data_IF_937613696779
#
_entry.id   IF_937613696779
#
_cell.length_a   1.000
_cell.length_b   1.000
_cell.length_c   1.000
_cell.angle_alpha   90.00
_cell.angle_beta   90.00
_cell.angle_gamma   90.00
#
_symmetry.space_group_name_H-M   'P 1'
#
loop_
_entity.id
_entity.type
_entity.pdbx_description
1 polymer ?
#
# COMPACT_ATOMS: atom_id res chain seq x y z
N UNK A 1 -3.27 48.13 -16.40
CA UNK A 1 -4.12 47.15 -15.18
C UNK A 1 -4.74 45.83 -15.63
N UNK A 2 -4.23 45.00 -14.14
CA UNK A 2 -4.31 43.78 -14.45
C UNK A 2 -4.83 43.19 -15.61
N UNK A 3 -4.63 41.81 -16.46
CA UNK A 3 -5.19 40.91 -16.88
C UNK A 3 -4.63 39.72 -16.38
N UNK A 4 -4.99 38.77 -15.02
CA UNK A 4 -4.29 38.00 -14.48
C UNK A 4 -4.67 36.65 -14.59
N UNK A 5 -4.13 35.89 -15.40
CA UNK A 5 -4.95 34.66 -15.70
C UNK A 5 -4.66 33.51 -14.51
N UNK A 6 -5.55 33.53 -13.80
CA UNK A 6 -5.46 32.49 -12.99
C UNK A 6 -5.26 30.88 -13.25
N UNK A 7 -4.19 30.21 -13.75
CA UNK A 7 -4.25 28.74 -14.05
C UNK A 7 -4.56 27.57 -12.92
N UNK A 8 -5.91 27.75 -12.60
CA UNK A 8 -6.58 26.70 -11.30
C UNK A 8 -6.22 25.44 -11.56
N UNK A 9 -5.36 25.19 -10.86
CA UNK A 9 -5.58 23.42 -10.42
C UNK A 9 -5.30 22.42 -11.02
N UNK A 10 -4.82 21.86 -11.57
CA UNK A 10 -4.70 20.50 -12.30
C UNK A 10 -4.21 19.23 -11.33
N UNK A 11 -5.25 19.15 -10.80
CA UNK A 11 -5.17 17.57 -10.24
C UNK A 11 -3.82 16.91 -10.25
N UNK A 12 -3.15 17.63 -9.46
CA UNK A 12 -1.64 16.84 -8.97
C UNK A 12 -1.62 15.76 -8.30
N UNK A 13 -2.73 14.56 -7.91
CA UNK A 13 -2.13 13.78 -7.02
C UNK A 13 -2.22 12.47 -7.80
N UNK A 14 -1.99 12.07 -8.53
CA UNK A 14 -1.90 11.00 -9.27
C UNK A 14 -0.57 11.27 -10.43
N UNK A 15 0.65 11.72 -10.06
CA UNK A 15 1.93 11.87 -10.84
C UNK A 15 2.85 11.66 -10.21
N UNK A 16 3.16 10.49 -9.29
CA UNK A 16 4.38 10.32 -8.37
C UNK A 16 4.89 9.06 -8.46
N UNK A 17 4.15 8.55 -9.77
CA UNK A 17 4.87 7.50 -10.09
C UNK A 17 4.96 7.14 -11.80
N UNK A 18 5.00 8.64 -12.44
CA UNK A 18 4.73 8.97 -13.32
C UNK A 18 5.63 10.24 -13.91
N UNK A 19 6.54 11.00 -13.05
CA UNK A 19 7.00 11.63 -13.07
C UNK A 19 9.05 11.14 -13.11
N UNK A 20 9.35 11.01 -13.94
CA UNK A 20 11.00 10.11 -14.25
C UNK A 20 11.89 11.03 -14.44
N UNK A 21 12.87 10.96 -13.34
CA UNK A 21 14.47 11.89 -13.26
C UNK A 21 14.75 11.65 -14.64
N UNK A 22 15.00 11.42 -15.74
CA UNK A 22 15.05 11.74 -17.14
C UNK A 22 14.05 12.29 -17.72
N UNK A 23 12.68 12.64 -17.25
CA UNK A 23 12.02 13.39 -17.88
C UNK A 23 11.83 14.57 -16.99
N UNK A 24 12.70 15.30 -15.70
CA UNK A 24 12.75 16.43 -15.45
C UNK A 24 14.00 16.83 -15.74
N UNK A 25 15.01 15.77 -15.91
CA UNK A 25 16.60 16.53 -16.42
C UNK A 25 15.95 17.20 -17.84
N UNK A 26 15.32 16.36 -19.01
CA UNK A 26 14.80 16.64 -20.26
C UNK A 26 14.23 17.94 -20.17
N UNK A 27 13.50 18.19 -19.59
CA UNK A 27 12.79 19.40 -19.21
C UNK A 27 13.31 20.26 -19.02
N UNK A 28 14.19 20.46 -17.65
CA UNK A 28 15.37 21.67 -17.59
C UNK A 28 16.32 21.94 -18.66
N UNK A 29 16.41 20.23 -19.39
CA UNK A 29 17.49 20.98 -20.23
C UNK A 29 16.76 21.58 -21.51
N UNK A 30 15.46 21.25 -21.93
CA UNK A 30 14.76 22.16 -23.30
C UNK A 30 14.55 22.93 -22.68
N UNK A 31 14.33 23.70 -21.32
CA UNK A 31 13.91 25.21 -20.62
C UNK A 31 15.20 26.05 -20.86
N UNK A 32 16.66 25.40 -20.34
CA UNK A 32 17.91 25.89 -20.80
C UNK A 32 17.92 26.34 -22.16
N UNK A 33 17.88 25.50 -23.29
CA UNK A 33 17.98 25.90 -24.44
C UNK A 33 17.20 26.51 -25.12
N UNK A 34 15.77 27.06 -24.60
CA UNK A 34 15.02 27.88 -24.79
C UNK A 34 15.37 29.29 -24.54
N UNK A 35 15.99 29.57 -23.22
CA UNK A 35 16.20 30.80 -22.60
C UNK A 35 17.88 31.07 -23.64
N UNK A 36 18.50 30.14 -23.76
CA UNK A 36 19.59 30.63 -24.80
C UNK A 36 19.42 30.99 -26.33
N UNK A 37 18.03 30.48 -26.73
CA UNK A 37 17.64 31.09 -28.00
C UNK A 37 17.04 32.72 -27.42
N UNK A 38 16.51 32.98 -26.49
CA UNK A 38 15.59 33.83 -26.09
C UNK A 38 17.37 35.27 -26.16
N UNK A 39 18.59 34.89 -25.19
CA UNK A 39 18.89 35.64 -25.05
C UNK A 39 19.58 36.32 -26.16
N UNK A 40 19.32 35.99 -27.27
CA UNK A 40 20.01 37.03 -28.62
C UNK A 40 19.29 38.45 -28.71
N UNK A 41 18.49 38.64 -27.96
CA UNK A 41 17.89 40.28 -27.80
C UNK A 41 18.06 40.86 -26.76
N UNK A 42 18.79 42.15 -26.37
CA UNK A 42 19.13 42.84 -25.29
C UNK A 42 17.64 42.89 -24.23
N UNK A 43 16.94 42.48 -23.14
CA UNK A 43 16.83 42.92 -22.27
C UNK A 43 16.33 41.74 -20.84
N UNK A 44 16.96 42.50 -19.60
CA UNK A 44 16.51 42.04 -18.46
C UNK A 44 17.57 40.79 -17.50
N UNK A 45 18.08 40.69 -16.65
CA UNK A 45 18.52 39.29 -15.96
C UNK A 45 17.91 38.11 -16.27
N UNK A 46 17.91 37.11 -17.15
CA UNK A 46 16.79 36.28 -17.09
C UNK A 46 17.86 35.13 -16.18
N UNK A 47 16.96 34.81 -15.46
CA UNK A 47 17.76 33.15 -14.63
C UNK A 47 17.91 31.90 -14.63
N UNK A 48 19.32 32.22 -15.42
CA UNK A 48 20.20 30.77 -16.09
C UNK A 48 19.26 29.91 -15.50
N UNK A 49 18.37 28.96 -16.00
CA UNK A 49 17.94 27.66 -15.62
C UNK A 49 19.25 26.75 -15.97
N UNK A 50 19.33 26.02 -15.06
CA UNK A 50 20.67 25.20 -14.83
C UNK A 50 19.91 23.75 -14.47
N UNK A 51 20.31 22.73 -15.77
CA UNK A 51 19.51 21.23 -15.23
C UNK A 51 20.71 20.71 -13.87
N UNK A 52 19.90 20.35 -12.85
CA UNK A 52 20.12 19.83 -11.76
C UNK A 52 20.82 18.57 -12.05
N UNK A 53 22.05 18.25 -10.88
CA UNK A 53 22.58 16.62 -10.92
C UNK A 53 21.70 16.20 -9.98
N UNK A 54 21.40 14.86 -10.84
CA UNK A 54 20.50 13.92 -9.79
C UNK A 54 21.46 13.11 -8.97
N UNK A 55 21.13 13.46 -7.53
CA UNK A 55 21.83 12.45 -6.98
C UNK A 55 21.32 11.67 -5.76
N UNK A 56 21.88 10.15 -6.12
CA UNK A 56 20.84 9.16 -5.83
C UNK A 56 21.10 9.09 -4.30
N UNK A 57 20.06 9.22 -3.42
CA UNK A 57 20.23 8.42 -2.15
C UNK A 57 19.83 7.36 -1.90
N UNK A 58 21.23 6.29 -1.75
CA UNK A 58 21.10 4.67 -1.83
C UNK A 58 20.79 4.25 -0.66
N UNK A 59 20.79 4.64 0.60
CA UNK A 59 20.41 4.09 1.65
C UNK A 59 19.12 4.71 1.85
N UNK A 60 18.33 3.53 2.76
CA UNK A 60 17.10 3.49 2.93
C UNK A 60 17.45 3.54 4.83
N UNK A 61 16.79 3.99 5.44
CA UNK A 61 16.96 4.58 6.91
C UNK A 61 15.72 4.40 7.67
N UNK A 62 15.05 4.19 6.56
CA UNK A 62 13.57 3.23 6.95
C UNK A 62 13.13 1.87 7.60
N UNK A 63 13.83 1.12 6.73
CA UNK A 63 13.51 -0.06 6.82
C UNK A 63 15.08 -1.05 6.47
N UNK A 64 14.78 -2.30 6.73
CA UNK A 64 16.30 -3.06 7.20
C UNK A 64 16.54 -4.12 5.40
N UNK A 65 17.50 -4.44 5.36
CA UNK A 65 17.91 -5.33 3.91
C UNK A 65 17.41 -6.42 3.42
N UNK A 66 16.91 -7.24 4.84
CA UNK A 66 15.57 -8.47 4.52
C UNK A 66 14.51 -7.50 3.50
N UNK A 67 13.45 -6.87 3.70
CA UNK A 67 12.52 -5.94 2.91
C UNK A 67 13.32 -5.36 1.69
N UNK A 68 14.10 -5.03 1.62
CA UNK A 68 15.02 -3.97 0.73
C UNK A 68 15.33 -5.18 -0.30
N UNK A 69 15.98 -6.07 0.17
CA UNK A 69 16.26 -7.40 -0.90
C UNK A 69 15.28 -8.24 -1.74
N UNK A 70 14.20 -8.40 -1.13
CA UNK A 70 12.64 -8.85 -1.99
C UNK A 70 12.02 -7.63 -2.46
N UNK A 71 12.25 -6.18 -2.10
CA UNK A 71 11.97 -4.91 -2.74
C UNK A 71 12.40 -4.89 -4.07
N UNK A 72 13.96 -4.70 -4.08
CA UNK A 72 15.03 -4.38 -4.90
C UNK A 72 14.69 -5.69 -5.81
N UNK A 73 15.00 -7.07 -5.94
CA UNK A 73 14.54 -8.26 -6.73
C UNK A 73 13.11 -7.53 -7.66
N UNK A 74 11.95 -7.10 -6.83
CA UNK A 74 10.53 -6.78 -7.49
C UNK A 74 11.09 -5.27 -8.50
N UNK A 75 11.96 -4.33 -7.99
CA UNK A 75 12.24 -3.63 -8.83
C UNK A 75 13.49 -3.95 -10.21
N UNK A 76 14.10 -4.88 -9.76
CA UNK A 76 14.79 -5.72 -10.76
C UNK A 76 14.22 -6.31 -12.18
N UNK A 77 13.39 -7.25 -11.66
CA UNK A 77 12.57 -7.91 -12.78
C UNK A 77 11.65 -6.25 -13.42
N UNK A 78 11.29 -5.45 -12.96
CA UNK A 78 10.52 -4.07 -13.47
C UNK A 78 11.83 -3.70 -14.35
N UNK A 79 12.95 -3.56 -13.88
CA UNK A 79 14.00 -2.71 -14.90
C UNK A 79 14.06 -4.19 -16.16
N UNK A 80 14.36 -5.20 -16.00
CA UNK A 80 14.65 -6.25 -16.87
C UNK A 80 13.41 -6.18 -17.88
N UNK A 81 12.32 -6.19 -17.99
CA UNK A 81 11.13 -6.91 -18.37
C UNK A 81 10.34 -5.45 -18.81
N UNK A 82 10.68 -4.48 -18.15
CA UNK A 82 9.82 -3.20 -18.19
C UNK A 82 10.79 -1.88 -18.42
N UNK A 83 11.61 -1.60 -18.92
CA UNK A 83 12.98 -0.65 -18.70
C UNK A 83 12.44 0.07 -19.34
N UNK A 84 11.52 0.98 -20.03
CA UNK A 84 11.10 1.90 -20.37
C UNK A 84 9.90 2.50 -19.34
N UNK A 85 9.33 1.81 -18.43
CA UNK A 85 8.54 2.31 -17.17
C UNK A 85 8.76 2.40 -15.93
N UNK A 86 10.27 2.61 -15.79
CA UNK A 86 11.07 2.80 -14.58
C UNK A 86 12.41 3.38 -14.81
N UNK A 87 13.10 4.34 -13.87
CA UNK A 87 14.19 4.36 -13.82
C UNK A 87 15.22 4.03 -13.59
N UNK A 88 16.29 3.70 -14.26
CA UNK A 88 17.29 2.96 -13.59
C UNK A 88 18.31 3.32 -12.59
N UNK A 89 17.85 2.87 -11.42
CA UNK A 89 18.81 3.11 -10.46
C UNK A 89 19.47 1.88 -9.76
N UNK A 90 20.53 2.36 -8.81
CA UNK A 90 21.16 1.52 -8.07
C UNK A 90 20.60 0.49 -7.07
N UNK A 91 20.57 -0.35 -6.36
CA UNK A 91 19.76 -0.87 -5.53
C UNK A 91 19.73 -0.18 -4.69
N UNK A 92 18.72 0.06 -3.99
CA UNK A 92 18.60 0.31 -2.48
C UNK A 92 19.68 -0.64 -1.08
N UNK A 93 19.72 0.15 -0.35
CA UNK A 93 20.46 -0.79 1.08
C UNK A 93 19.81 -0.24 2.33
N UNK A 94 19.87 -1.12 3.37
CA UNK A 94 19.49 -0.55 4.22
C UNK A 94 20.49 -0.02 5.25
N UNK A 95 20.58 0.63 6.80
CA UNK A 95 21.23 0.54 7.04
C UNK A 95 21.96 -0.80 7.98
N UNK A 96 21.11 -1.36 8.47
CA UNK A 96 20.74 -2.99 9.02
C UNK A 96 20.94 -3.89 8.21
N UNK A 97 20.82 -5.39 9.14
CA UNK A 97 19.90 -6.36 8.16
C UNK A 97 18.92 -6.83 9.29
N UNK A 98 18.04 -7.51 8.93
CA UNK A 98 16.52 -7.78 9.28
C UNK A 98 15.93 -9.15 8.66
N UNK A 99 14.62 -9.41 9.22
CA UNK A 99 14.19 -10.69 9.28
C UNK A 99 13.76 -10.48 7.54
N UNK A 100 14.05 -11.72 6.76
CA UNK A 100 13.55 -11.84 5.00
C UNK A 100 11.84 -12.20 5.64
N UNK A 101 11.35 -11.76 4.37
CA UNK A 101 9.85 -11.98 4.39
C UNK A 101 9.49 -13.68 4.78
N UNK A 102 8.17 -14.04 4.69
CA UNK A 102 8.09 -15.45 5.49
C UNK A 102 6.94 -15.52 4.13
N UNK A 103 6.91 -16.69 3.90
CA UNK A 103 5.87 -17.31 2.97
C UNK A 103 4.79 -18.49 3.94
N UNK A 104 3.95 -18.14 4.04
CA UNK A 104 2.86 -19.20 5.07
C UNK A 104 2.25 -19.91 4.02
N UNK A 105 2.71 -21.08 4.39
CA UNK A 105 2.20 -22.31 3.51
C UNK A 105 1.00 -22.91 3.53
N UNK A 106 0.16 -22.29 4.67
CA UNK A 106 -1.06 -22.46 4.81
C UNK A 106 -1.96 -21.51 3.95
N UNK A 107 -3.40 -21.84 4.05
CA UNK A 107 -4.36 -20.83 3.15
C UNK A 107 -4.88 -19.69 4.68
N UNK A 108 -5.41 -18.66 4.14
CA UNK A 108 -5.86 -17.82 4.99
C UNK A 108 -6.42 -17.90 6.42
N UNK A 109 -7.27 -18.81 5.71
CA UNK A 109 -8.55 -19.36 6.64
C UNK A 109 -8.09 -20.11 8.22
N UNK A 110 -6.81 -21.40 7.42
CA UNK A 110 -6.27 -21.88 8.90
C UNK A 110 -5.23 -20.85 9.21
N UNK A 111 -4.67 -19.86 8.64
CA UNK A 111 -4.01 -18.87 9.40
C UNK A 111 -4.74 -18.28 10.17
N UNK A 112 -5.77 -17.65 10.23
CA UNK A 112 -6.91 -17.10 10.65
C UNK A 112 -7.43 -17.96 12.25
N UNK A 113 -7.34 -19.03 11.62
CA UNK A 113 -7.89 -20.31 12.65
C UNK A 113 -6.51 -19.92 13.91
N UNK A 114 -5.30 -20.20 13.66
CA UNK A 114 -3.84 -20.27 14.45
C UNK A 114 -3.74 -19.46 15.27
N UNK A 115 -4.04 -18.46 14.37
CA UNK A 115 -3.71 -16.84 15.12
C UNK A 115 -5.07 -16.36 16.26
N UNK A 116 -6.05 -16.75 15.90
CA UNK A 116 -7.36 -16.36 16.84
C UNK A 116 -7.13 -17.65 18.43
N UNK A 117 -6.61 -19.11 18.01
CA UNK A 117 -6.28 -19.54 19.01
C UNK A 117 -5.43 -18.87 20.36
N UNK A 118 -4.23 -17.83 19.67
CA UNK A 118 -3.94 -16.68 20.62
C UNK A 118 -4.60 -16.14 21.44
N UNK A 119 -5.69 -15.38 21.03
CA UNK A 119 -6.59 -14.49 21.63
C UNK A 119 -7.69 -15.54 22.71
N UNK A 120 -7.81 -15.35 23.44
CA UNK A 120 -8.87 -15.43 24.60
C UNK A 120 -10.37 -14.55 23.85
N UNK A 121 -10.38 -14.01 22.84
CA UNK A 121 -11.75 -13.37 22.30
C UNK A 121 -12.29 -14.22 21.14
N UNK A 122 -11.44 -14.89 20.41
CA UNK A 122 -11.43 -16.04 19.14
C UNK A 122 -11.58 -14.85 18.10
N UNK A 123 -11.05 -13.50 18.18
CA UNK A 123 -10.84 -12.85 17.00
C UNK A 123 -9.34 -12.15 17.03
N UNK A 124 -8.64 -12.02 16.17
CA UNK A 124 -7.20 -11.42 16.16
C UNK A 124 -7.49 -10.19 16.62
N UNK A 125 -6.17 -9.44 17.14
CA UNK A 125 -6.16 -8.74 17.82
C UNK A 125 -4.65 -7.80 17.18
N UNK A 126 -4.87 -7.42 16.07
CA UNK A 126 -3.66 -6.98 15.31
C UNK A 126 -2.79 -5.62 16.15
N UNK A 127 -1.79 -4.99 15.87
CA UNK A 127 -1.44 -4.01 16.75
C UNK A 127 -1.50 -2.66 15.95
N UNK A 128 -1.51 -1.47 16.55
CA UNK A 128 -1.53 0.17 15.90
C UNK A 128 -0.40 -0.30 14.85
N UNK A 129 0.25 -0.51 14.71
CA UNK A 129 1.48 -0.79 13.56
C UNK A 129 1.54 -2.13 12.51
N UNK A 130 0.52 -2.86 12.65
CA UNK A 130 0.55 -4.15 11.81
C UNK A 130 -0.81 -3.54 11.10
N UNK A 131 -1.09 -4.58 9.86
CA UNK A 131 -2.22 -3.91 8.93
C UNK A 131 -1.93 -5.57 7.82
N UNK A 132 -2.92 -5.78 7.70
CA UNK A 132 -3.46 -6.50 6.28
C UNK A 132 -3.74 -6.02 4.89
N UNK A 133 -2.75 -6.07 4.06
CA UNK A 133 -2.90 -5.45 2.48
C UNK A 133 -3.10 -6.41 1.74
N UNK A 134 -4.67 -6.07 1.65
CA UNK A 134 -5.08 -7.09 0.14
C UNK A 134 -5.11 -6.11 -1.11
N UNK A 135 -5.08 -6.72 -2.29
CA UNK A 135 -5.73 -6.25 -3.51
C UNK A 135 -6.64 -5.26 -3.45
N UNK A 136 -7.73 -5.16 -3.62
CA UNK A 136 -9.05 -4.24 -3.47
C UNK A 136 -10.10 -4.97 -2.67
N UNK A 137 -10.95 -3.74 -2.62
CA UNK A 137 -11.82 -3.90 -1.57
C UNK A 137 -12.68 -4.83 -1.62
N UNK A 138 -13.13 -5.81 -2.64
CA UNK A 138 -13.82 -6.81 -2.54
C UNK A 138 -12.72 -7.73 -1.94
N UNK A 139 -11.78 -8.28 -1.64
CA UNK A 139 -10.87 -8.74 -1.18
C UNK A 139 -10.41 -8.66 0.19
N UNK A 140 -10.75 -7.28 0.32
CA UNK A 140 -10.68 -6.55 1.78
C UNK A 140 -12.26 -7.20 2.78
N UNK A 141 -13.44 -7.09 1.84
CA UNK A 141 -14.74 -7.28 2.58
C UNK A 141 -14.55 -8.98 2.50
N UNK A 142 -14.36 -9.84 1.77
CA UNK A 142 -13.91 -11.36 1.86
C UNK A 142 -13.17 -11.95 2.90
N UNK A 143 -11.85 -11.03 2.68
CA UNK A 143 -10.54 -11.27 4.64
C UNK A 143 -12.04 -11.19 5.68
N UNK A 144 -12.21 -10.17 6.02
CA UNK A 144 -13.13 -9.78 7.09
C UNK A 144 -14.86 -10.92 7.22
N UNK A 145 -14.95 -11.56 6.34
CA UNK A 145 -15.96 -12.45 5.60
C UNK A 145 -15.12 -14.00 6.47
N UNK A 146 -14.11 -14.19 6.36
CA UNK A 146 -13.99 -15.15 6.56
C UNK A 146 -13.75 -16.30 7.91
N UNK A 147 -14.64 -17.14 7.43
CA UNK A 147 -15.20 -17.91 8.50
C UNK A 147 -14.08 -19.22 8.72
N UNK A 148 -13.15 -19.00 10.03
CA UNK A 148 -12.68 -20.50 10.65
C UNK A 148 -13.40 -21.33 10.94
N UNK A 149 -12.77 -22.66 10.71
CA UNK A 149 -13.16 -23.98 11.04
C UNK A 149 -14.13 -24.22 11.99
N UNK A 150 -13.61 -23.29 13.20
CA UNK A 150 -14.52 -23.20 14.58
C UNK A 150 -15.79 -22.54 14.83
N UNK A 151 -16.10 -21.91 13.37
CA UNK A 151 -17.29 -20.66 13.53
C UNK A 151 -16.86 -19.53 13.58
N UNK A 152 -15.71 -19.22 14.26
CA UNK A 152 -15.32 -18.09 14.24
C UNK A 152 -14.75 -16.83 13.14
N UNK A 153 -15.04 -15.93 13.34
CA UNK A 153 -14.63 -14.83 12.49
C UNK A 153 -13.15 -13.77 12.32
N UNK A 154 -12.18 -14.57 12.62
CA UNK A 154 -10.35 -14.15 13.16
C UNK A 154 -10.15 -12.89 12.80
N UNK A 155 -10.47 -12.76 11.38
CA UNK A 155 -10.35 -11.20 10.70
C UNK A 155 -11.22 -9.98 10.63
N UNK A 156 -12.64 -10.39 11.19
CA UNK A 156 -13.46 -9.22 11.31
C UNK A 156 -13.52 -8.16 11.93
N UNK A 157 -12.82 -7.56 12.62
CA UNK A 157 -11.59 -6.35 13.20
C UNK A 157 -10.69 -5.95 12.77
N UNK A 158 -10.24 -6.79 11.67
CA UNK A 158 -8.45 -6.76 11.24
C UNK A 158 -8.72 -5.52 10.50
N UNK A 159 -7.43 -4.66 10.36
CA UNK A 159 -7.29 -3.59 9.51
C UNK A 159 -6.42 -4.14 7.92
N UNK A 160 -7.63 -4.40 7.23
CA UNK A 160 -7.70 -4.99 5.96
C UNK A 160 -7.56 -3.69 5.13
N UNK A 161 -6.42 -3.03 4.65
CA UNK A 161 -6.50 -1.87 3.16
C UNK A 161 -6.11 -2.63 2.60
N UNK A 162 -6.48 -1.59 1.26
CA UNK A 162 -6.38 -2.27 -0.29
C UNK A 162 -4.94 -1.28 -0.64
N UNK A 163 -3.88 -1.73 -1.50
CA UNK A 163 -2.89 -0.91 -1.94
C UNK A 163 -2.72 0.38 -1.95
N UNK A 164 -3.92 0.66 -2.60
CA UNK A 164 -4.23 2.62 -2.65
C UNK A 164 -4.82 3.41 -1.55
N UNK A 165 -5.42 2.36 -0.29
CA UNK A 165 -5.23 2.97 0.90
C UNK A 165 -3.95 3.27 1.78
N UNK A 166 -3.20 2.02 1.86
CA UNK A 166 -1.97 2.09 2.21
C UNK A 166 -0.64 3.12 1.64
N UNK A 167 -1.49 3.94 0.59
CA UNK A 167 -0.31 5.30 0.48
C UNK A 167 -0.17 6.11 1.05
N UNK A 168 1.46 6.39 1.46
CA UNK A 168 1.57 7.57 2.31
C UNK A 168 1.59 6.80 3.88
N UNK A 169 0.88 5.52 4.30
CA UNK A 169 1.18 4.48 5.21
C UNK A 169 2.52 3.69 5.54
N UNK A 170 2.83 3.75 6.69
CA UNK A 170 3.97 2.12 6.87
C UNK A 170 3.35 1.74 8.08
N UNK A 171 4.05 0.74 8.22
CA UNK A 171 3.65 -0.30 9.37
C UNK A 171 4.78 -0.85 9.69
N UNK A 172 5.05 -1.34 10.86
CA UNK A 172 6.29 -2.18 11.12
C UNK A 172 5.70 -3.21 10.82
N UNK A 173 4.96 -4.27 10.65
CA UNK A 173 4.26 -5.43 10.47
C UNK A 173 3.46 -5.43 9.25
N UNK A 174 3.41 -6.38 7.92
CA UNK A 174 2.78 -6.41 6.55
C UNK A 174 2.22 -7.64 6.82
N UNK A 175 1.02 -7.96 6.14
CA UNK A 175 0.63 -9.49 5.95
C UNK A 175 -0.57 -8.83 4.17
N UNK A 176 0.33 -9.51 3.35
CA UNK A 176 0.19 -9.58 2.48
C UNK A 176 -0.73 -10.53 1.85
N UNK A 177 -2.18 -10.60 1.57
CA UNK A 177 -2.75 -11.74 1.70
C UNK A 177 -3.61 -11.53 0.22
N UNK A 178 -3.86 -12.39 -0.73
CA UNK A 178 -3.98 -13.32 -1.51
C UNK A 178 -3.43 -12.41 -2.27
N UNK A 179 -2.63 -12.04 -2.67
CA UNK A 179 -2.34 -10.45 -3.63
C UNK A 179 -2.23 -11.36 -5.07
N UNK A 180 -1.68 -12.37 -5.05
CA UNK A 180 -1.31 -13.48 -6.65
C UNK A 180 -3.49 -14.48 -6.55
N UNK A 181 -3.71 -14.21 -6.11
CA UNK A 181 -4.44 -14.75 -6.20
C UNK A 181 -5.87 -13.97 -6.98
N UNK A 182 -5.74 -12.62 -6.11
CA UNK A 182 -6.80 -11.39 -6.26
C UNK A 182 -6.31 -10.91 -7.83
N UNK A 183 -4.85 -11.03 -8.09
CA UNK A 183 -4.41 -10.75 -9.45
C UNK A 183 -4.94 -10.85 -10.28
N UNK A 184 -5.18 -9.52 -11.94
CA UNK A 184 -5.72 -10.12 -12.88
C UNK A 184 -4.68 -10.35 -13.98
N UNK A 185 -3.52 -10.02 -13.49
CA UNK A 185 -2.71 -10.91 -14.13
C UNK A 185 -3.27 -12.95 -14.24
N UNK A 186 -2.74 -13.35 -15.38
CA UNK A 186 -3.15 -14.94 -15.42
C UNK A 186 -1.85 -15.60 -14.92
N UNK A 187 -2.31 -16.65 -15.01
CA UNK A 187 -0.75 -17.94 -14.32
C UNK A 187 0.06 -17.65 -15.36
N UNK A 188 -0.27 -17.58 -16.57
CA UNK A 188 0.94 -16.97 -17.70
C UNK A 188 1.59 -16.46 -17.44
N UNK A 189 0.89 -15.01 -17.35
CA UNK A 189 1.62 -13.98 -17.03
C UNK A 189 3.22 -13.53 -15.95
N UNK A 190 2.16 -14.36 -14.90
CA UNK A 190 3.27 -14.52 -13.64
C UNK A 190 4.18 -15.58 -14.09
N UNK A 191 3.84 -16.19 -14.83
CA UNK A 191 4.99 -18.14 -15.46
C UNK A 191 6.60 -16.88 -15.99
N UNK A 192 6.03 -16.08 -16.75
CA UNK A 192 7.06 -15.66 -17.39
C UNK A 192 8.76 -14.55 -15.95
N UNK A 193 8.09 -14.82 -15.09
CA UNK A 193 9.33 -14.78 -14.42
C UNK A 193 10.36 -15.51 -13.87
N UNK A 194 9.71 -16.62 -14.60
CA UNK A 194 10.57 -18.16 -14.94
C UNK A 194 11.89 -18.10 -15.79
N UNK A 195 11.65 -17.46 -16.57
CA UNK A 195 12.53 -17.25 -17.75
C UNK A 195 14.05 -15.88 -16.57
N UNK A 196 13.16 -15.40 -16.49
CA UNK A 196 14.45 -14.40 -15.34
C UNK A 196 15.53 -15.55 -14.68
N UNK A 197 14.46 -16.40 -13.98
CA UNK A 197 15.33 -17.37 -13.14
C UNK A 197 16.34 -18.50 -14.33
N UNK A 198 16.14 -18.74 -15.10
CA UNK A 198 16.98 -19.45 -16.38
C UNK A 198 17.85 -19.15 -16.49
N UNK A 199 17.88 -17.90 -16.79
CA UNK A 199 18.57 -16.72 -17.49
C UNK A 199 19.97 -16.78 -16.71
N UNK A 200 18.99 -16.15 -15.42
CA UNK A 200 20.06 -15.93 -13.69
C UNK A 200 21.44 -17.31 -13.30
N UNK A 201 20.62 -18.66 -13.68
CA UNK A 201 21.31 -19.75 -13.92
C UNK A 201 21.83 -20.01 -14.92
N UNK A 202 22.18 -19.74 -15.92
CA UNK A 202 22.82 -19.92 -16.99
C UNK A 202 23.90 -18.89 -17.30
N UNK A 203 24.14 -18.03 -16.19
CA UNK A 203 24.75 -16.92 -16.06
C UNK A 203 26.09 -17.31 -14.66
N UNK A 204 25.45 -18.18 -14.04
CA UNK A 204 26.08 -19.25 -12.55
C UNK A 204 26.82 -20.07 -13.33
N UNK A 205 26.22 -20.93 -14.09
CA UNK A 205 27.30 -21.88 -14.81
C UNK A 205 28.27 -21.30 -15.38
N UNK A 206 28.72 -20.18 -15.71
CA UNK A 206 30.15 -19.69 -15.80
C UNK A 206 31.10 -20.14 -14.66
N UNK A 207 32.41 -20.28 -14.51
CA UNK A 207 32.79 -20.76 -13.64
C UNK A 207 33.77 -19.34 -12.57
N UNK A 208 32.80 -18.85 -11.68
CA UNK A 208 33.80 -18.08 -10.92
C UNK A 208 32.42 -18.12 -9.67
N UNK A 209 33.05 -18.60 -9.11
CA UNK A 209 33.05 -18.57 -7.28
C UNK A 209 32.16 -17.71 -6.56
N UNK A 210 30.55 -17.96 -6.62
CA UNK A 210 29.74 -18.05 -5.79
C UNK A 210 28.96 -19.29 -5.33
N UNK A 211 28.42 -19.16 -3.42
CA UNK A 211 27.68 -19.99 -3.31
C UNK A 211 26.62 -20.92 -4.14
N UNK A 212 27.20 -22.44 -3.53
CA UNK A 212 26.88 -23.51 -3.89
C UNK A 212 25.26 -23.98 -2.60
N UNK A 213 24.19 -23.57 -3.14
CA UNK A 213 22.79 -24.38 -2.48
C UNK A 213 21.84 -23.55 -2.44
N UNK A 214 20.73 -23.42 -3.83
CA UNK A 214 19.76 -22.99 -3.66
C UNK A 214 18.76 -23.40 -5.30
N UNK A 215 19.25 -25.16 -5.68
CA UNK A 215 17.96 -25.33 -6.19
C UNK A 215 17.32 -27.00 -6.24
N UNK A 216 16.33 -27.06 -6.03
CA UNK A 216 15.19 -28.13 -6.20
C UNK A 216 13.85 -27.84 -6.19
N UNK A 217 13.65 -26.77 -6.59
CA UNK A 217 12.07 -26.31 -6.34
C UNK A 217 11.55 -26.67 -8.29
N UNK A 218 11.72 -26.79 -8.76
CA UNK A 218 11.62 -27.15 -10.24
C UNK A 218 10.46 -28.05 -10.26
N UNK A 219 10.76 -29.13 -9.15
CA UNK A 219 9.77 -30.82 -9.57
C UNK A 219 8.20 -30.21 -9.43
N UNK A 220 7.76 -29.30 -8.95
CA UNK A 220 6.30 -29.10 -8.51
C UNK A 220 5.15 -27.91 -9.45
N UNK A 221 5.87 -27.02 -10.45
CA UNK A 221 5.24 -26.51 -11.44
C UNK A 221 4.61 -27.29 -12.55
N UNK A 222 4.52 -29.07 -12.36
CA UNK A 222 3.96 -29.66 -13.25
C UNK A 222 3.04 -30.52 -13.11
N UNK A 223 2.24 -30.30 -11.92
CA UNK A 223 1.40 -31.29 -11.29
C UNK A 223 -0.25 -30.45 -11.78
N UNK A 224 -0.41 -30.44 -12.22
CA UNK A 224 -2.07 -30.54 -12.48
C UNK A 224 -2.77 -31.43 -11.72
N UNK A 225 -4.02 -31.04 -11.28
CA UNK A 225 -4.59 -31.89 -10.26
C UNK A 225 -4.84 -33.32 -11.38
N UNK A 226 -5.13 -34.25 -10.58
CA UNK A 226 -5.70 -35.60 -10.82
C UNK A 226 -6.45 -35.68 -9.90
N UNK A 227 -7.67 -35.69 -9.60
CA UNK A 227 -8.97 -36.45 -8.64
C UNK A 227 -8.49 -37.59 -8.28
N UNK A 228 -8.30 -37.98 -7.19
CA UNK A 228 -8.59 -39.19 -6.94
C UNK A 228 -9.85 -40.12 -6.66
N UNK A 229 -9.35 -41.57 -7.27
CA UNK A 229 -10.15 -42.22 -7.68
C UNK A 229 -9.96 -43.42 -9.22
N UNK A 230 -9.59 -44.03 -8.63
CA UNK A 230 -9.46 -45.81 -9.35
C UNK A 230 -8.88 -46.73 -8.97
N UNK A 231 -8.99 -47.69 -8.61
CA UNK A 231 -8.84 -49.47 -7.82
C UNK A 231 -7.43 -49.64 -8.47
N UNK A 232 -6.97 -50.71 -8.01
CA UNK A 232 -5.60 -51.80 -8.24
C UNK A 232 -6.52 -52.44 -9.33
N UNK A 233 -5.15 -53.19 -10.06
CA UNK A 233 -5.27 -54.19 -11.05
C UNK A 233 -4.40 -53.94 -12.06
N UNK A 234 -3.47 -55.21 -12.06
CA UNK A 234 -3.35 -55.69 -13.34
C UNK A 234 -1.99 -55.22 -14.08
N UNK A 235 -1.07 -56.56 -13.88
CA UNK A 235 0.51 -56.86 -14.70
C UNK A 235 0.73 -56.24 -16.31
N UNK A 236 1.16 -55.26 -16.68
CA UNK A 236 2.12 -55.64 -18.06
C UNK A 236 3.45 -55.33 -17.84
N UNK A 237 4.62 -55.95 -17.92
CA UNK A 237 5.82 -56.30 -18.33
C UNK A 237 5.94 -56.39 -20.06
N UNK A 238 6.36 -55.13 -20.56
CA UNK A 238 6.99 -54.22 -22.06
C UNK A 238 8.16 -53.49 -21.74
N UNK A 239 9.24 -54.12 -22.52
CA UNK A 239 10.15 -52.89 -23.02
C UNK A 239 9.86 -51.06 -23.89
N UNK A 240 10.53 -50.63 -23.28
CA UNK A 240 10.94 -49.33 -23.88
C UNK A 240 11.74 -48.82 -23.43
N UNK A 241 13.04 -48.16 -24.46
CA UNK A 241 13.59 -47.51 -23.96
C UNK A 241 13.74 -46.12 -23.14
N UNK A 242 14.68 -45.97 -22.14
CA UNK A 242 14.58 -44.57 -21.79
C UNK A 242 14.74 -43.71 -22.01
N UNK A 243 13.53 -43.03 -22.52
CA UNK A 243 13.82 -41.55 -22.84
C UNK A 243 13.24 -41.43 -22.08
N UNK A 244 14.26 -40.46 -21.25
CA UNK A 244 14.29 -39.05 -20.18
C UNK A 244 13.47 -37.79 -21.08
N UNK A 245 12.32 -38.16 -21.34
CA UNK A 245 11.99 -36.59 -22.20
C UNK A 245 11.57 -36.20 -20.70
N UNK A 246 12.83 -35.03 -20.35
CA UNK A 246 12.18 -34.52 -19.16
C UNK A 246 11.13 -33.30 -19.69
N UNK A 247 10.38 -33.14 -19.53
CA UNK A 247 8.97 -32.51 -19.72
C UNK A 247 9.25 -30.83 -19.17
N UNK A 248 9.66 -30.13 -20.52
CA UNK A 248 9.82 -28.93 -20.26
C UNK A 248 9.11 -28.22 -19.87
N UNK A 249 9.25 -27.62 -18.76
CA UNK A 249 8.11 -26.63 -18.81
C UNK A 249 8.20 -25.20 -19.59
N UNK A 250 6.99 -25.62 -20.19
CA UNK A 250 6.66 -24.20 -20.84
C UNK A 250 6.88 -22.86 -20.52
N UNK A 251 8.04 -22.35 -20.90
CA UNK A 251 7.83 -20.96 -20.16
C UNK A 251 7.45 -20.05 -21.50
N UNK A 252 6.50 -19.38 -21.07
CA UNK A 252 5.93 -18.21 -22.08
C UNK A 252 7.13 -17.16 -22.12
N UNK A 253 7.29 -17.03 -23.18
CA UNK A 253 8.29 -15.65 -23.57
C UNK A 253 7.76 -14.10 -22.81
N UNK A 254 8.66 -13.49 -22.88
CA UNK A 254 8.53 -12.52 -22.46
C UNK A 254 7.87 -11.53 -23.77
N UNK A 255 6.49 -10.70 -23.61
CA UNK A 255 6.08 -10.12 -24.99
C UNK A 255 5.66 -8.88 -23.93
N UNK A 256 6.07 -7.59 -24.96
CA UNK A 256 6.16 -6.27 -23.99
C UNK A 256 4.43 -5.91 -23.73
N UNK A 257 3.63 -6.00 -25.35
CA UNK A 257 2.29 -5.66 -25.32
C UNK A 257 1.50 -6.43 -24.24
N UNK A 258 1.91 -8.03 -24.60
CA UNK A 258 0.84 -8.89 -23.73
C UNK A 258 1.01 -8.82 -22.65
N UNK A 259 2.33 -8.54 -21.90
CA UNK A 259 2.59 -8.73 -20.39
C UNK A 259 2.26 -6.75 -20.12
N UNK A 260 1.88 -6.14 -20.19
CA UNK A 260 1.40 -4.65 -19.81
C UNK A 260 0.74 -4.78 -18.28
N UNK A 261 0.06 -5.96 -17.98
CA UNK A 261 -0.91 -6.40 -16.67
C UNK A 261 0.47 -6.64 -15.85
N UNK A 262 1.13 -7.38 -15.95
CA UNK A 262 2.32 -7.72 -15.00
C UNK A 262 3.53 -6.61 -14.83
N UNK A 263 3.33 -5.40 -15.63
CA UNK A 263 4.10 -4.44 -14.98
C UNK A 263 3.19 -4.01 -13.92
N UNK A 264 2.19 -3.28 -14.35
CA UNK A 264 1.16 -2.90 -12.92
C UNK A 264 1.19 -3.62 -11.51
N UNK A 265 0.88 -5.14 -11.98
CA UNK A 265 1.80 -6.55 -10.96
C UNK A 265 2.47 -5.94 -9.96
N UNK A 266 3.73 -5.98 -10.46
CA UNK A 266 5.44 -5.97 -10.21
C UNK A 266 5.09 -4.51 -9.31
N UNK A 267 4.36 -3.34 -9.70
CA UNK A 267 4.53 -1.79 -9.54
C UNK A 267 3.50 -1.96 -7.85
N UNK A 268 2.82 -2.38 -7.73
CA UNK A 268 1.58 -2.68 -7.27
C UNK A 268 1.88 -4.13 -5.47
N UNK A 269 2.76 -5.36 -5.99
CA UNK A 269 3.78 -5.79 -5.14
C UNK A 269 4.91 -4.69 -4.32
N UNK A 270 5.48 -4.30 -5.10
CA UNK A 270 6.46 -3.70 -4.64
C UNK A 270 6.13 -2.47 -3.73
N UNK A 271 4.61 -2.05 -4.28
CA UNK A 271 4.51 -1.19 -3.14
C UNK A 271 3.52 -1.81 -1.40
N UNK A 272 3.14 -2.69 -1.91
CA UNK A 272 3.05 -3.81 -0.80
C UNK A 272 4.05 -3.73 0.09
N UNK A 273 5.06 -4.33 -0.30
CA UNK A 273 6.47 -5.29 0.50
C UNK A 273 6.46 -3.80 0.87
N UNK A 274 7.23 -2.65 0.25
CA UNK A 274 7.38 -1.36 1.16
C UNK A 274 6.80 -0.66 1.73
N UNK A 275 5.76 -1.25 2.32
CA UNK A 275 4.60 -0.76 3.35
C UNK A 275 5.09 -1.05 4.77
N UNK A 276 5.71 -2.13 4.67
CA UNK A 276 6.74 -2.54 5.94
C UNK A 276 8.08 -1.89 5.93
N UNK A 277 8.20 -2.07 7.76
CA UNK A 277 9.40 -1.31 8.54
C UNK A 277 10.32 -2.45 8.86
N UNK A 278 9.51 -3.44 9.19
CA UNK A 278 10.22 -4.12 10.04
C UNK A 278 9.52 -5.77 9.27
N UNK A 279 8.66 -6.25 9.13
CA UNK A 279 7.90 -7.83 8.94
C UNK A 279 7.10 -7.77 7.68
N UNK A 280 7.02 -8.76 6.49
CA UNK A 280 6.33 -9.05 5.64
C UNK A 280 6.20 -10.31 5.57
N UNK A 281 4.75 -10.79 5.75
CA UNK A 281 4.01 -12.00 5.45
C UNK A 281 3.13 -12.11 4.62
N UNK A 282 3.64 -13.47 3.91
CA UNK A 282 2.80 -13.56 2.24
C UNK A 282 1.97 -14.63 2.54
N UNK A 283 0.49 -14.67 2.62
CA UNK A 283 -0.88 -15.53 2.24
C UNK A 283 -1.11 -15.36 1.24
N UNK A 284 -0.93 -16.41 0.40
CA UNK A 284 -1.39 -16.91 -0.80
C UNK A 284 -1.73 -17.94 -1.04
N UNK A 285 -3.59 -17.92 -1.33
CA UNK A 285 -4.34 -19.17 -1.73
C UNK A 285 -4.25 -20.03 -2.98
N UNK A 286 -3.50 -19.15 -4.30
CA UNK A 286 -3.20 -19.45 -5.52
C UNK A 286 -1.77 -20.18 -6.01
N UNK A 287 -1.88 -21.14 -5.49
CA UNK A 287 -0.51 -21.91 -5.80
C UNK A 287 0.35 -21.50 -7.49
N UNK A 288 -0.89 -21.53 -8.23
CA UNK A 288 -0.02 -21.18 -10.14
C UNK A 288 0.36 -20.35 -10.24
N UNK A 289 -0.40 -19.01 -9.53
CA UNK A 289 0.45 -17.42 -9.30
C UNK A 289 1.05 -17.38 -8.68
N UNK A 290 1.28 -17.74 -7.35
CA UNK A 290 2.06 -17.40 -6.55
C UNK A 290 3.40 -17.60 -6.70
N UNK A 291 3.20 -18.71 -7.06
CA UNK A 291 4.64 -19.70 -7.37
C UNK A 291 5.56 -18.91 -8.52
N UNK A 292 5.99 -18.65 -9.31
CA UNK A 292 6.71 -17.92 -9.99
C UNK A 292 7.88 -17.07 -8.93
N UNK A 293 6.49 -16.50 -8.31
CA UNK A 293 7.20 -15.02 -7.80
C UNK A 293 8.22 -15.86 -6.51
N UNK A 294 7.04 -16.45 -6.09
CA UNK A 294 7.97 -17.02 -4.61
C UNK A 294 9.08 -17.95 -4.42
N UNK A 295 8.80 -19.01 -5.91
CA UNK A 295 10.27 -19.32 -6.17
C UNK A 295 11.30 -18.69 -6.46
N UNK A 296 10.73 -17.62 -7.31
CA UNK A 296 12.52 -16.16 -7.38
C UNK A 296 12.92 -16.15 -5.73
N UNK A 297 12.04 -15.70 -5.37
CA UNK A 297 12.27 -14.96 -4.23
C UNK A 297 13.16 -16.03 -3.64
N UNK A 298 12.64 -17.33 -3.25
CA UNK A 298 13.29 -18.24 -2.42
C UNK A 298 14.72 -19.08 -3.57
N UNK A 299 14.56 -18.65 -4.13
CA UNK A 299 16.44 -19.08 -4.91
C UNK A 299 17.11 -18.03 -4.89
N UNK A 300 17.03 -16.54 -4.57
CA UNK A 300 17.53 -15.74 -4.61
C UNK A 300 17.93 -15.53 -3.19
N UNK A 301 17.49 -16.32 -1.70
CA UNK A 301 17.05 -16.06 -0.85
C UNK A 301 16.74 -15.41 0.21
N UNK A 302 15.43 -14.52 -0.76
CA UNK A 302 15.40 -13.21 0.05
C UNK A 302 13.73 -13.25 0.60
N UNK A 303 13.73 -14.60 0.24
CA UNK A 303 12.33 -15.14 1.47
C UNK A 303 12.50 -16.66 1.60
N UNK A 304 12.06 -17.28 3.33
CA UNK A 304 11.81 -18.35 3.51
C UNK A 304 10.07 -18.98 3.48
N UNK A 305 9.98 -20.01 3.27
CA UNK A 305 9.01 -20.66 3.71
C UNK A 305 8.69 -20.81 5.10
N UNK A 306 7.40 -20.86 6.05
CA UNK A 306 7.29 -21.30 7.30
C UNK A 306 6.21 -21.46 7.39
N UNK A 307 5.57 -21.80 8.56
CA UNK A 307 4.33 -22.56 9.04
C UNK A 307 3.38 -21.60 10.19
N UNK A 308 2.34 -21.02 10.17
CA UNK A 308 2.04 -19.71 10.89
C UNK A 308 2.38 -20.77 12.28
N UNK A 309 2.26 -21.39 12.76
CA UNK A 309 2.39 -22.01 14.34
C UNK A 309 4.01 -21.75 14.66
N UNK A 310 4.81 -21.68 13.63
CA UNK A 310 6.18 -20.84 14.10
C UNK A 310 6.23 -19.77 14.12
N UNK A 311 5.59 -18.75 13.64
CA UNK A 311 5.82 -17.21 13.69
C UNK A 311 4.21 -16.78 14.44
N UNK A 312 3.59 -17.43 14.98
CA UNK A 312 2.12 -16.78 15.73
C UNK A 312 2.51 -15.38 16.64
N UNK A 313 3.58 -15.36 17.46
CA UNK A 313 4.00 -14.25 18.05
C UNK A 313 4.48 -13.29 17.86
N UNK A 314 4.98 -13.32 16.37
CA UNK A 314 5.07 -12.52 15.41
C UNK A 314 4.08 -11.48 14.38
N UNK A 315 3.12 -12.44 14.48
CA UNK A 315 1.84 -12.08 13.39
C UNK A 315 0.91 -11.36 14.05
N UNK A 316 0.76 -11.96 15.55
CA UNK A 316 -0.21 -11.57 16.43
C UNK A 316 0.61 -10.71 17.63
N UNK A 317 0.81 -9.11 17.18
CA UNK A 317 1.41 -8.02 18.65
C UNK A 317 0.65 -7.42 18.19
N UNK A 318 -0.30 -7.38 19.87
CA UNK A 318 -1.06 -6.68 20.49
C UNK A 318 -0.81 -5.37 21.02
N UNK A 319 -1.64 -4.25 20.83
CA UNK A 319 -0.82 -2.58 21.55
C UNK A 319 -1.51 -1.91 22.36
N UNK A 320 -0.84 -1.42 22.88
CA UNK A 320 -1.58 -0.73 24.62
C UNK A 320 -2.43 0.17 24.05
N UNK A 321 -3.69 0.96 24.38
CA UNK A 321 -3.83 2.17 24.07
C UNK A 321 -3.02 3.43 23.64
N UNK A 322 -2.08 3.58 24.34
CA UNK A 322 -1.26 4.73 23.97
C UNK A 322 -0.42 4.10 22.28
N UNK A 323 -0.09 2.80 22.10
CA UNK A 323 0.21 3.06 20.46
C UNK A 323 -0.88 2.91 19.69
N UNK A 324 -2.68 3.01 20.32
CA UNK A 324 -3.37 3.44 19.29
C UNK A 324 -3.29 4.77 18.87
N UNK A 325 -3.34 5.45 19.93
CA UNK A 325 -3.66 7.14 19.98
C UNK A 325 -2.48 7.63 19.30
N UNK A 326 -1.37 7.43 19.79
CA UNK A 326 -0.06 7.59 18.30
C UNK A 326 -0.27 7.75 17.07
N UNK A 327 -0.67 5.99 16.92
CA UNK A 327 -0.84 6.11 15.41
C UNK A 327 -1.98 6.76 14.67
N UNK A 328 -3.30 7.41 15.60
CA UNK A 328 -4.26 8.21 15.63
C UNK A 328 -3.75 9.18 15.12
N UNK A 329 -2.91 9.92 15.72
CA UNK A 329 -2.41 11.33 16.15
C UNK A 329 -1.61 11.70 14.68
N UNK A 330 -0.87 10.65 13.97
CA UNK A 330 0.15 10.40 13.49
C UNK A 330 -0.88 10.57 11.75
N UNK A 331 -2.26 9.65 12.04
CA UNK A 331 -3.22 9.83 10.88
C UNK A 331 -3.88 10.51 10.82
N UNK A 332 -4.14 12.14 11.34
CA UNK A 332 -4.49 12.85 11.77
C UNK A 332 -3.89 14.38 10.45
N UNK A 333 -2.26 14.12 11.19
CA UNK A 333 -1.48 14.68 9.98
C UNK A 333 -0.98 14.47 9.09
N UNK A 334 -1.90 13.26 8.30
CA UNK A 334 -1.72 12.98 7.23
C UNK A 334 -3.35 13.60 6.42
N UNK A 335 -4.55 14.04 7.32
CA UNK A 335 -5.69 14.15 7.22
C UNK A 335 -6.57 12.88 6.89
N UNK A 336 -5.95 11.27 7.48
CA UNK A 336 -6.54 10.23 7.05
C UNK A 336 -7.91 10.03 8.67
N UNK A 337 -8.86 10.69 8.57
CA UNK A 337 -9.60 10.98 9.50
C UNK A 337 -10.61 9.59 10.02
N UNK A 338 -10.59 8.89 8.62
CA UNK A 338 -11.24 7.96 9.07
C UNK A 338 -10.52 6.55 9.53
N UNK A 339 -9.16 6.45 9.22
CA UNK A 339 -8.78 5.26 10.05
C UNK A 339 -7.94 5.96 11.36
N UNK A 340 -7.94 6.91 12.39
CA UNK A 340 -7.76 7.49 12.95
C UNK A 340 -8.96 7.15 13.58
N UNK A 341 -10.13 7.34 13.96
CA UNK A 341 -11.31 7.33 14.11
C UNK A 341 -11.03 6.14 14.88
N UNK A 342 -10.57 4.51 13.77
CA UNK A 342 -10.56 3.32 14.47
C UNK A 342 -9.55 3.54 15.10
N UNK A 343 -8.45 3.80 15.52
CA UNK A 343 -7.73 4.01 16.25
C UNK A 343 -7.85 4.67 17.51
N UNK A 344 -8.70 5.77 17.60
CA UNK A 344 -9.36 6.63 18.74
C UNK A 344 -10.05 5.61 19.43
N UNK A 345 -11.37 4.76 18.59
CA UNK A 345 -11.98 3.73 19.28
C UNK A 345 -11.23 2.49 20.35
N UNK A 346 -10.34 2.64 19.37
CA UNK A 346 -9.55 0.91 20.08
C UNK A 346 -8.21 1.71 21.06
N UNK A 347 -8.33 3.08 21.48
CA UNK A 347 -7.44 3.70 22.51
C UNK A 347 -8.61 3.73 23.90
N UNK A 348 -9.82 4.17 23.35
CA UNK A 348 -10.60 4.32 24.29
C UNK A 348 -10.97 5.57 24.83
N UNK A 349 -10.57 6.75 23.69
CA UNK A 349 -10.68 8.13 24.04
C UNK A 349 -11.30 8.73 23.16
N UNK A 350 -12.43 9.21 24.19
CA UNK A 350 -13.46 9.70 23.13
C UNK A 350 -13.41 10.73 22.76
N UNK A 351 -13.20 11.92 23.55
CA UNK A 351 -12.22 13.27 22.79
C UNK A 351 -12.25 13.41 21.62
N UNK A 352 -10.97 12.19 21.14
CA UNK A 352 -10.57 11.89 19.71
C UNK A 352 -11.07 11.23 18.89
N UNK A 353 -12.20 9.83 19.32
CA UNK A 353 -13.01 9.80 18.56
C UNK A 353 -14.22 10.88 18.16
N UNK A 354 -14.36 11.71 18.94
CA UNK A 354 -15.42 13.18 18.79
C UNK A 354 -14.70 13.82 17.38
N UNK A 355 -13.54 14.19 17.51
CA UNK A 355 -12.50 15.12 17.08
C UNK A 355 -12.09 14.58 15.42
N UNK A 356 -12.41 12.85 15.10
CA UNK A 356 -11.86 12.65 13.88
C UNK A 356 -13.34 12.10 13.67
N UNK A 357 -14.57 11.78 13.85
CA UNK A 357 -15.50 12.00 13.18
C UNK A 357 -16.33 13.22 12.94
N UNK A 358 -15.51 14.21 13.81
CA UNK A 358 -16.27 15.44 13.56
C UNK A 358 -15.51 15.67 12.21
N UNK A 359 -14.30 15.65 11.82
CA UNK A 359 -13.60 15.90 10.50
C UNK A 359 -14.78 15.06 9.35
N UNK A 360 -14.82 13.58 9.61
CA UNK A 360 -15.17 13.07 8.93
C UNK A 360 -16.97 13.32 8.42
N UNK A 361 -17.58 13.87 9.38
CA UNK A 361 -18.92 14.68 8.77
C UNK A 361 -18.69 16.27 8.47
N UNK A 362 -17.93 17.01 8.57
CA UNK A 362 -17.27 18.20 8.14
C UNK A 362 -17.11 17.66 6.27
N UNK A 363 -16.24 16.96 6.42
CA UNK A 363 -16.05 16.65 5.04
C UNK A 363 -17.42 16.23 3.79
N UNK A 364 -17.90 15.51 4.86
CA UNK A 364 -19.24 14.95 3.95
C UNK A 364 -20.09 16.13 3.63
N UNK A 365 -20.24 17.13 4.74
CA UNK A 365 -20.88 18.07 4.09
C UNK A 365 -20.42 19.38 3.03
N UNK A 366 -19.45 19.30 2.85
CA UNK A 366 -18.34 20.12 1.92
C UNK A 366 -18.94 19.58 0.36
N UNK A 367 -18.67 18.28 0.75
CA UNK A 367 -18.93 17.63 -0.59
C UNK A 367 -20.44 17.77 -1.30
N UNK A 368 -21.66 17.62 -0.43
CA UNK A 368 -22.79 17.98 -0.46
C UNK A 368 -23.56 18.83 -1.26
N UNK A 369 -22.08 20.13 -1.42
CA UNK A 369 -22.64 21.35 -1.93
C UNK A 369 -23.05 21.50 -3.19
N UNK A 370 -23.05 19.89 -4.25
CA UNK A 370 -23.80 19.97 -5.47
C UNK A 370 -24.95 19.58 -5.85
N UNK A 371 -26.02 20.03 -4.59
CA UNK A 371 -27.55 19.05 -4.70
C UNK A 371 -28.90 20.27 -4.98
N UNK A 372 -28.40 21.46 -5.22
CA UNK A 372 -29.54 22.64 -4.74
C UNK A 372 -29.97 22.79 -3.84
N UNK A 373 -31.14 23.52 -3.44
CA UNK A 373 -31.75 23.62 -2.02
C UNK A 373 -31.60 22.42 -0.89
N UNK A 374 -31.90 21.12 -1.36
CA UNK A 374 -31.76 19.99 -0.27
C UNK A 374 -30.30 19.77 -0.17
N UNK A 375 -29.37 19.83 -0.99
CA UNK A 375 -27.95 20.04 -0.97
C UNK A 375 -27.53 20.55 0.15
N UNK A 376 -27.91 22.03 -0.11
CA UNK A 376 -27.94 23.24 1.24
C UNK A 376 -28.19 22.73 2.62
N UNK A 377 -29.64 22.43 2.48
CA UNK A 377 -30.19 22.00 4.17
C UNK A 377 -28.73 20.62 4.17
N UNK A 378 -29.02 19.50 3.73
CA UNK A 378 -28.37 18.65 3.71
C UNK A 378 -26.83 19.00 4.37
N UNK A 379 -26.08 19.89 3.89
CA UNK A 379 -24.96 20.37 4.16
C UNK A 379 -25.03 21.23 5.43
N UNK A 380 -26.16 22.12 5.39
CA UNK A 380 -26.04 22.59 7.29
C UNK A 380 -25.79 21.53 8.52
N UNK A 381 -26.61 20.49 7.70
CA UNK A 381 -27.40 19.48 9.03
C UNK A 381 -25.89 18.53 9.11
N UNK A 382 -25.20 18.22 8.45
CA UNK A 382 -23.63 17.26 8.55
C UNK A 382 -22.70 18.48 8.74
N UNK A 383 -22.77 19.89 8.72
CA UNK A 383 -21.65 20.60 9.06
C UNK A 383 -22.01 21.24 10.95
N UNK A 384 -23.35 21.00 11.14
CA UNK A 384 -23.82 21.60 12.39
C UNK A 384 -23.60 20.27 13.16
N UNK A 385 -23.58 18.82 12.93
CA UNK A 385 -23.41 17.54 13.80
C UNK A 385 -21.93 17.88 13.62
N UNK A 386 -21.10 17.94 13.17
CA UNK A 386 -19.51 18.16 13.15
C UNK A 386 -18.88 19.51 14.04
N UNK A 387 -19.79 20.45 13.92
CA UNK A 387 -19.62 20.63 15.14
C UNK A 387 -19.66 21.03 16.70
N UNK A 388 -21.33 20.15 16.69
CA UNK A 388 -21.57 19.72 17.79
C UNK A 388 -20.14 18.70 18.91
N UNK A 389 -19.86 17.81 17.52
CA UNK A 389 -18.81 17.11 17.89
C UNK A 389 -17.39 17.60 18.20
N UNK A 390 -17.08 18.76 17.75
CA UNK A 390 -15.61 19.28 17.68
C UNK A 390 -15.97 20.23 19.36
N UNK A 391 -17.09 20.74 19.44
CA UNK A 391 -17.51 20.99 20.81
C UNK A 391 -16.81 20.22 22.24
N UNK A 392 -17.51 18.89 22.17
CA UNK A 392 -17.39 17.60 22.50
C UNK A 392 -15.92 17.33 23.28
N UNK A 393 -15.18 17.52 21.72
CA UNK A 393 -13.61 17.17 21.52
C UNK A 393 -12.88 18.22 22.08
N UNK A 394 -13.21 19.37 22.61
CA UNK A 394 -12.85 20.59 23.19
C UNK A 394 -12.18 21.77 22.06
N UNK A 395 -12.61 21.05 21.15
CA UNK A 395 -11.78 21.95 19.72
C UNK A 395 -13.28 23.34 19.28
N UNK A 396 -12.53 23.98 20.30
CA UNK A 396 -13.85 25.07 20.14
C UNK A 396 -13.51 26.06 18.60
N UNK A 397 -12.27 26.20 18.26
CA UNK A 397 -11.95 26.91 16.73
C UNK A 397 -13.18 26.27 15.87
N UNK A 398 -13.01 25.51 15.62
CA UNK A 398 -13.52 24.33 14.64
C UNK A 398 -14.42 24.27 15.09
N UNK A 399 -15.05 24.16 16.09
CA UNK A 399 -16.65 24.46 16.46
C UNK A 399 -17.38 25.85 16.05
N UNK A 400 -16.90 26.73 16.25
CA UNK A 400 -17.05 28.15 15.60
C UNK A 400 -17.07 28.09 14.42
N UNK A 401 -16.17 27.47 13.34
CA UNK A 401 -16.12 27.72 11.76
C UNK A 401 -17.42 26.72 11.55
N UNK A 402 -17.36 25.96 12.12
CA UNK A 402 -18.77 25.10 11.85
C UNK A 402 -19.66 25.70 12.07
N UNK A 403 -20.29 26.42 13.38
CA UNK A 403 -21.45 27.46 13.65
C UNK A 403 -21.64 28.16 12.71
N UNK A 404 -20.69 29.43 12.12
CA UNK A 404 -20.64 30.27 10.71
C UNK A 404 -21.08 29.09 9.57
N UNK A 405 -20.43 28.44 8.71
CA UNK A 405 -20.87 27.34 8.15
C UNK A 405 -22.41 26.60 8.11
N UNK A 406 -23.01 26.65 8.94
CA UNK A 406 -24.56 25.99 9.12
C UNK A 406 -25.41 27.53 9.32
N UNK A 407 -24.28 28.56 9.77
CA UNK A 407 -25.93 29.50 9.96
C UNK A 407 -26.24 29.62 11.83
N UNK A 408 -25.53 28.78 12.42
CA UNK A 408 -25.92 28.30 13.99
C UNK A 408 -25.72 29.89 14.82
N UNK A 409 -26.07 31.13 14.44
CA UNK A 409 -25.34 32.22 14.88
C UNK A 409 -25.61 32.61 16.68
N UNK A 410 -26.83 31.70 17.58
CA UNK A 410 -26.75 31.59 18.27
C UNK A 410 -25.61 30.34 19.01
N UNK A 411 -25.30 29.89 18.60
CA UNK A 411 -24.30 28.73 19.15
C UNK A 411 -23.01 29.43 19.09
N UNK A 412 -22.97 30.14 17.76
CA UNK A 412 -21.54 30.99 17.20
C UNK A 412 -20.89 31.88 18.15
N UNK A 413 -21.99 32.69 19.20
CA UNK A 413 -21.83 34.10 20.07
C UNK A 413 -21.54 33.08 21.40
N UNK A 414 -22.00 31.72 21.71
CA UNK A 414 -21.84 31.02 23.00
C UNK A 414 -20.18 30.62 22.76
N UNK A 415 -19.61 29.97 22.01
CA UNK A 415 -18.45 29.78 21.60
C UNK A 415 -17.55 31.28 21.55
N UNK A 416 -17.78 32.06 21.06
CA UNK A 416 -16.80 32.96 21.09
C UNK A 416 -15.50 33.39 22.37
N UNK A 417 -16.19 33.57 23.48
CA UNK A 417 -15.01 33.44 24.61
C UNK A 417 -14.06 32.17 24.93
N UNK A 418 -14.46 31.24 24.29
CA UNK A 418 -13.75 29.88 24.37
C UNK A 418 -13.20 29.55 23.52
N UNK A 419 -13.05 30.51 22.10
CA UNK A 419 -11.72 30.46 21.05
C UNK A 419 -10.82 31.20 21.67
N UNK A 420 -9.01 30.67 21.49
CA UNK A 420 -8.19 31.81 21.54
C UNK A 420 -7.57 32.37 20.50
N UNK A 421 -7.72 32.13 19.25
CA UNK A 421 -7.44 32.56 17.87
C UNK A 421 -8.51 33.54 17.67
N UNK A 422 -7.66 34.55 18.26
CA UNK A 422 -8.21 36.38 18.39
C UNK A 422 -8.69 36.81 16.44
N UNK A 423 -7.93 35.81 15.18
CA UNK A 423 -8.31 36.35 14.23
C UNK A 423 -9.82 35.82 13.82
N UNK A 424 -9.84 34.50 14.45
CA UNK A 424 -11.02 33.61 13.60
C UNK A 424 -12.33 34.04 14.83
N UNK A 425 -11.85 34.90 15.97
CA UNK A 425 -12.96 35.83 16.52
C UNK A 425 -13.81 36.97 16.04
N UNK A 426 -12.26 37.92 15.96
CA UNK A 426 -12.74 39.16 14.87
C UNK A 426 -13.80 38.29 13.59
N UNK A 427 -12.82 37.78 12.72
CA UNK A 427 -13.85 37.18 11.77
C UNK A 427 -15.26 36.85 12.08
N UNK A 428 -15.52 36.17 13.09
CA UNK A 428 -16.83 35.82 13.52
C UNK A 428 -17.98 37.04 14.00
N UNK A 429 -17.19 38.46 14.25
CA UNK A 429 -17.81 39.16 15.35
C UNK A 429 -18.31 39.93 13.89
N UNK A 430 -17.41 40.39 12.81
CA UNK A 430 -17.95 41.00 11.97
C UNK A 430 -19.19 40.30 10.77
N UNK A 431 -18.87 38.97 10.76
CA UNK A 431 -20.37 38.15 9.90
C UNK A 431 -21.51 38.53 10.91
N UNK A 432 -21.05 38.29 12.49
CA UNK A 432 -22.52 38.20 13.45
C UNK A 432 -23.08 39.75 13.04
N UNK A 433 -22.17 40.82 13.02
CA UNK A 433 -22.76 41.98 13.22
C UNK A 433 -23.46 42.53 11.71
N UNK A 434 -23.30 41.89 10.46
CA UNK A 434 -23.53 41.93 9.62
C UNK A 434 -25.13 41.53 9.11
N UNK A 435 -24.84 40.21 9.76
CA UNK A 435 -26.66 39.97 9.77
C UNK A 435 -27.08 40.24 11.00
N UNK A 436 -27.07 40.90 12.03
CA UNK A 436 -28.14 41.38 12.75
C UNK A 436 -28.76 42.95 11.90
#
# INVERSE_FOLDING_TARGET
>A
MHSSSRCSGMMMMMMMMMMWFQDLTTLFFEEKQMEEKRDGGARAPCHKVAVPTVQQLKINYRTHNGVLGAAGLIVQLMQRFFPNTIDRLEPERGFFDGPKPMLLLQPISEVGLVLSYSSSSGSIEFGAQQACIVRNRAAAETLRGVVAPNGSRPFADVRALTIGETKGLEFDDVIIVDFFADSPASEQDWRVLVQYMQEERAIDLRPEKHSRAAFKTFAYLGGGSRTTGATIAGANRGNAASSSEKLAVHCPEFDRHQHLVLNEELKMLYTAVTRAKARVFFVDSSEPKRSPMWALLEAEGLARHTHVLDVVRDVVVSSPAAGWERMGSSLIGTGNYNMALDCFERAGNQRLVDFARGHQLFKVGEEARSGGRLGVRRRREMIRKAGCLFIRAGRFGEALQCCMLSADHARARRLLPLVDDVNLVMAAQDHLQQDA
#
